data_IF_214865428793
#
_entry.id   IF_214865428793
#
_cell.length_a   1.000
_cell.length_b   1.000
_cell.length_c   1.000
_cell.angle_alpha   90.00
_cell.angle_beta   90.00
_cell.angle_gamma   90.00
#
_symmetry.space_group_name_H-M   'P 1'
#
loop_
_entity.id
_entity.type
_entity.pdbx_description
1 polymer ?
#
# COMPACT_ATOMS: atom_id res chain seq x y z
N UNK A 1 -16.66 39.71 33.25
CA UNK A 1 -17.41 38.21 32.95
C UNK A 1 -18.64 37.90 31.59
N UNK A 2 -20.03 38.36 31.76
CA UNK A 2 -20.81 38.13 30.90
C UNK A 2 -20.01 38.21 28.96
N UNK A 3 -19.35 39.65 29.03
CA UNK A 3 -18.67 39.92 27.57
C UNK A 3 -17.76 39.16 27.43
N UNK A 4 -17.57 38.42 27.98
CA UNK A 4 -15.88 37.84 27.44
C UNK A 4 -16.77 36.25 27.46
N UNK A 5 -17.75 36.14 27.69
CA UNK A 5 -18.40 34.49 27.43
C UNK A 5 -18.77 34.68 26.03
N UNK A 6 -19.94 35.87 25.79
CA UNK A 6 -20.26 36.20 24.38
C UNK A 6 -19.35 36.82 23.18
N UNK A 7 -18.53 37.44 23.96
CA UNK A 7 -17.27 38.04 22.48
C UNK A 7 -18.21 39.42 22.03
N UNK A 8 -17.08 40.30 21.72
CA UNK A 8 -17.88 41.45 21.09
C UNK A 8 -19.24 41.04 20.00
N UNK A 9 -19.00 40.23 19.09
CA UNK A 9 -19.23 40.09 17.99
C UNK A 9 -20.87 39.81 18.61
N UNK A 10 -21.12 38.77 19.10
CA UNK A 10 -22.46 38.06 19.50
C UNK A 10 -23.47 38.46 20.51
N UNK A 11 -22.66 40.03 21.14
CA UNK A 11 -23.49 40.87 21.81
C UNK A 11 -24.75 41.30 21.42
N UNK A 12 -24.44 41.27 19.97
CA UNK A 12 -25.96 41.78 18.89
C UNK A 12 -26.96 40.73 18.86
N UNK A 13 -26.61 39.99 19.04
CA UNK A 13 -27.55 38.36 20.05
C UNK A 13 -28.52 38.31 20.94
N UNK A 14 -27.66 39.33 21.38
CA UNK A 14 -28.17 39.32 23.33
C UNK A 14 -29.62 40.49 23.66
N UNK A 15 -30.61 40.15 23.95
CA UNK A 15 -31.85 40.70 24.76
C UNK A 15 -31.87 40.70 25.99
N UNK A 16 -31.37 42.01 26.31
CA UNK A 16 -31.55 42.16 27.76
C UNK A 16 -32.87 42.82 27.86
N UNK A 17 -33.79 41.71 29.14
CA UNK A 17 -35.14 41.67 29.01
C UNK A 17 -35.59 41.80 30.04
N UNK A 18 -36.17 43.12 30.52
CA UNK A 18 -37.15 43.39 31.64
C UNK A 18 -38.34 42.32 31.82
N UNK A 19 -38.51 42.44 32.99
CA UNK A 19 -39.70 41.37 33.02
C UNK A 19 -40.85 42.12 34.42
N UNK A 20 -41.99 40.95 35.03
CA UNK A 20 -42.44 42.07 35.97
C UNK A 20 -43.04 43.47 35.60
N UNK A 21 -43.32 43.71 34.59
CA UNK A 21 -43.96 45.20 34.26
C UNK A 21 -45.73 45.06 35.26
N UNK A 22 -46.30 44.02 35.30
CA UNK A 22 -47.30 43.58 35.42
C UNK A 22 -47.59 44.19 37.05
N UNK A 23 -46.20 44.44 37.83
CA UNK A 23 -46.29 44.48 39.18
C UNK A 23 -46.01 45.86 39.57
N UNK A 24 -45.90 46.70 38.12
CA UNK A 24 -45.44 48.10 38.54
C UNK A 24 -46.59 48.82 38.87
N UNK A 25 -46.92 49.53 39.84
CA UNK A 25 -48.01 50.44 39.76
C UNK A 25 -48.16 51.24 39.50
N UNK A 26 -47.24 52.09 39.34
CA UNK A 26 -47.09 53.35 38.27
C UNK A 26 -46.27 53.21 37.62
N UNK A 27 -45.97 53.23 36.55
CA UNK A 27 -45.28 53.26 34.67
C UNK A 27 -43.90 53.89 34.97
N UNK A 28 -44.15 55.57 35.47
CA UNK A 28 -43.15 55.92 35.20
C UNK A 28 -41.74 55.47 36.30
N UNK A 29 -42.22 54.44 37.68
CA UNK A 29 -40.99 53.88 38.52
C UNK A 29 -40.76 52.90 37.71
N UNK A 30 -41.36 52.43 36.85
CA UNK A 30 -40.98 51.12 36.15
C UNK A 30 -39.61 51.65 34.73
N UNK A 31 -40.39 52.73 34.10
CA UNK A 31 -39.42 53.40 33.54
C UNK A 31 -37.85 53.85 33.37
N UNK A 32 -38.10 54.43 34.87
CA UNK A 32 -36.87 55.13 35.66
C UNK A 32 -35.64 54.25 36.47
N UNK A 33 -36.78 53.01 36.42
CA UNK A 33 -36.03 51.84 37.16
C UNK A 33 -35.14 51.30 35.71
N UNK A 34 -35.79 50.72 34.69
CA UNK A 34 -35.30 50.49 33.09
C UNK A 34 -34.12 51.03 32.85
N UNK A 35 -34.33 52.69 32.88
CA UNK A 35 -33.77 53.55 32.20
C UNK A 35 -31.96 53.67 33.34
N UNK A 36 -32.27 53.50 34.74
CA UNK A 36 -31.41 53.11 35.44
C UNK A 36 -30.55 51.89 34.69
N UNK A 37 -30.91 50.89 34.80
CA UNK A 37 -30.20 49.72 34.26
C UNK A 37 -29.21 49.77 33.00
N UNK A 38 -29.96 50.66 32.08
CA UNK A 38 -29.79 50.89 30.76
C UNK A 38 -28.13 51.86 31.04
N UNK A 39 -28.25 52.90 31.54
CA UNK A 39 -26.98 54.47 31.54
C UNK A 39 -26.16 53.89 32.55
N UNK A 40 -26.25 52.62 33.81
CA UNK A 40 -25.09 52.40 34.19
C UNK A 40 -24.39 51.35 33.67
N UNK A 41 -22.98 51.61 33.24
CA UNK A 41 -21.91 51.38 32.54
C UNK A 41 -21.54 49.64 33.38
N UNK A 42 -21.52 49.83 34.98
CA UNK A 42 -21.32 49.18 35.65
C UNK A 42 -22.23 47.63 35.40
N UNK A 43 -23.24 47.98 34.60
CA UNK A 43 -24.27 47.24 34.48
C UNK A 43 -25.07 46.95 32.86
N UNK A 44 -26.38 47.04 32.56
CA UNK A 44 -26.37 46.91 31.40
C UNK A 44 -25.80 48.04 30.22
N UNK A 45 -25.27 49.49 30.71
CA UNK A 45 -25.44 50.44 29.62
C UNK A 45 -23.59 50.05 29.03
N UNK A 46 -22.92 49.49 29.15
CA UNK A 46 -21.71 49.28 28.50
C UNK A 46 -22.41 47.54 28.09
N UNK A 47 -23.16 46.44 28.00
CA UNK A 47 -23.83 45.83 26.65
C UNK A 47 -24.07 46.48 25.87
N UNK A 48 -25.52 47.31 26.00
CA UNK A 48 -25.88 47.84 24.97
C UNK A 48 -25.33 49.28 24.00
N UNK A 49 -24.15 49.35 24.50
CA UNK A 49 -23.06 50.07 23.56
C UNK A 49 -22.68 49.39 22.71
N UNK A 50 -22.48 48.16 22.98
CA UNK A 50 -21.96 46.72 22.52
C UNK A 50 -22.64 45.58 21.27
N UNK A 51 -23.71 46.30 21.59
CA UNK A 51 -24.74 45.82 20.37
C UNK A 51 -26.03 44.86 21.33
N UNK A 52 -25.63 44.82 22.04
CA UNK A 52 -27.20 44.13 23.15
C UNK A 52 -28.23 45.36 22.96
N UNK A 53 -29.50 44.37 22.69
CA UNK A 53 -30.81 44.74 22.81
C UNK A 53 -32.09 45.21 23.60
N UNK A 54 -32.37 46.23 24.48
CA UNK A 54 -33.30 46.07 25.23
C UNK A 54 -34.27 45.49 25.02
N UNK A 55 -35.04 44.85 25.57
CA UNK A 55 -36.68 44.29 25.47
C UNK A 55 -37.69 44.40 26.74
N UNK A 56 -38.99 44.66 26.55
CA UNK A 56 -39.86 44.43 27.45
C UNK A 56 -40.70 42.83 27.74
N UNK A 57 -40.66 42.04 27.99
CA UNK A 57 -41.34 40.81 28.33
C UNK A 57 -42.87 41.33 28.96
N UNK A 58 -43.80 41.42 28.75
CA UNK A 58 -44.93 41.67 29.14
C UNK A 58 -45.72 40.52 30.23
N UNK A 59 -44.76 39.45 30.11
CA UNK A 59 -45.30 38.25 30.70
C UNK A 59 -46.65 37.17 30.37
N UNK A 60 -46.64 37.63 29.34
CA UNK A 60 -47.64 37.01 28.04
C UNK A 60 -46.86 35.95 27.16
N UNK A 61 -47.71 35.18 26.75
CA UNK A 61 -47.24 34.25 25.96
C UNK A 61 -47.06 34.75 24.06
N UNK A 62 -47.77 35.60 23.76
CA UNK A 62 -47.43 36.32 22.68
C UNK A 62 -46.54 37.61 22.81
N UNK A 63 -46.08 38.10 24.05
CA UNK A 63 -44.88 38.99 24.17
C UNK A 63 -43.33 38.03 24.40
N UNK A 64 -43.83 36.92 24.70
CA UNK A 64 -42.44 36.03 24.74
C UNK A 64 -41.99 35.42 23.08
N UNK A 65 -43.42 35.36 22.52
CA UNK A 65 -42.95 34.47 20.54
C UNK A 65 -42.31 35.61 20.07
N UNK A 66 -42.81 36.71 20.36
CA UNK A 66 -42.36 38.15 19.87
C UNK A 66 -40.82 38.62 20.12
N UNK A 67 -40.34 37.86 21.34
CA UNK A 67 -38.99 38.31 21.01
C UNK A 67 -38.26 37.05 20.52
N UNK A 68 -38.84 35.99 20.93
CA UNK A 68 -37.99 34.41 19.81
C UNK A 68 -38.29 35.18 18.76
N UNK A 69 -39.71 35.50 17.97
CA UNK A 69 -39.26 35.72 16.84
C UNK A 69 -37.81 36.90 16.14
N UNK A 70 -38.38 37.84 16.75
CA UNK A 70 -37.26 38.49 16.77
C UNK A 70 -35.65 38.14 17.09
N UNK A 71 -35.06 36.98 17.93
CA UNK A 71 -34.12 36.45 17.90
C UNK A 71 -33.97 35.55 16.86
N UNK A 72 -34.49 34.73 16.42
CA UNK A 72 -34.82 33.90 15.59
C UNK A 72 -34.16 34.83 14.32
N UNK A 73 -34.70 36.00 13.54
CA UNK A 73 -34.46 36.72 12.35
C UNK A 73 -32.86 37.24 12.61
N UNK A 74 -32.59 37.17 13.53
CA UNK A 74 -30.42 37.44 13.83
C UNK A 74 -29.70 36.32 13.15
N UNK A 75 -28.72 36.94 12.84
CA UNK A 75 -27.66 35.93 12.11
C UNK A 75 -26.76 35.65 13.68
N UNK A 76 -26.95 33.74 12.86
CA UNK A 76 -26.22 32.92 13.96
C UNK A 76 -24.91 33.03 14.21
N UNK A 77 -24.06 33.16 15.50
CA UNK A 77 -22.46 33.59 16.13
C UNK A 77 -22.26 32.88 16.60
N UNK A 78 -21.20 32.10 16.61
CA UNK A 78 -20.64 31.46 17.75
C UNK A 78 -19.84 32.39 18.92
N UNK A 79 -20.08 32.28 19.99
CA UNK A 79 -19.43 32.53 21.35
C UNK A 79 -18.04 32.96 21.47
N UNK A 80 -17.77 33.98 21.78
CA UNK A 80 -15.71 33.47 22.14
C UNK A 80 -15.60 32.69 22.80
N UNK A 81 -16.37 31.96 23.81
CA UNK A 81 -16.03 31.14 24.78
C UNK A 81 -16.18 29.64 23.79
N UNK A 82 -16.86 29.27 22.87
CA UNK A 82 -17.06 28.41 22.21
C UNK A 82 -16.10 28.12 20.93
N UNK A 83 -16.03 29.54 20.35
CA UNK A 83 -14.02 29.44 19.17
C UNK A 83 -13.29 29.30 20.20
N UNK A 84 -12.91 29.39 21.64
CA UNK A 84 -11.85 29.39 22.42
C UNK A 84 -12.00 27.67 22.37
N UNK A 85 -12.96 27.27 22.92
CA UNK A 85 -12.74 25.40 23.28
C UNK A 85 -12.84 24.36 22.22
N UNK A 86 -13.99 25.22 20.90
CA UNK A 86 -13.53 24.51 19.76
C UNK A 86 -12.24 24.50 18.84
N UNK A 87 -12.60 25.98 18.62
CA UNK A 87 -11.64 25.83 17.34
C UNK A 87 -10.09 25.99 18.14
N UNK A 88 -10.04 26.95 18.89
CA UNK A 88 -8.34 27.31 19.47
C UNK A 88 -8.12 25.98 20.64
N UNK A 89 -8.76 25.02 20.76
CA UNK A 89 -8.58 23.65 21.85
C UNK A 89 -8.30 24.57 23.27
N UNK A 90 -8.94 24.91 23.38
CA UNK A 90 -8.23 25.91 25.23
C UNK A 90 -9.40 25.16 26.41
N UNK A 91 -8.92 24.70 27.38
CA UNK A 91 -9.69 23.95 28.57
C UNK A 91 -10.84 25.26 29.08
N UNK A 92 -12.01 24.51 29.24
CA UNK A 92 -12.82 26.03 29.83
C UNK A 92 -12.20 27.18 30.96
N UNK A 93 -10.73 26.47 31.85
CA UNK A 93 -10.66 27.14 32.49
C UNK A 93 -9.13 28.47 32.00
N UNK A 94 -9.11 27.49 30.73
CA UNK A 94 -8.24 28.85 29.99
C UNK A 94 -8.43 29.37 28.89
N UNK A 95 -9.91 29.87 29.27
CA UNK A 95 -10.93 30.23 28.25
C UNK A 95 -10.83 32.11 29.12
N UNK A 96 -10.64 33.10 28.16
CA UNK A 96 -10.87 34.56 28.62
C UNK A 96 -11.92 34.51 29.67
N UNK A 97 -13.01 33.90 29.83
CA UNK A 97 -14.07 33.88 30.76
C UNK A 97 -13.75 32.70 31.84
N UNK A 98 -13.33 31.90 31.98
CA UNK A 98 -12.34 30.79 33.05
C UNK A 98 -11.66 31.65 33.58
N UNK A 99 -10.40 32.66 32.79
CA UNK A 99 -9.65 33.39 33.74
C UNK A 99 -10.38 34.45 34.25
N UNK A 100 -11.22 34.92 33.75
CA UNK A 100 -12.06 36.26 34.10
C UNK A 100 -12.11 35.72 36.23
N UNK A 101 -13.16 34.29 35.55
CA UNK A 101 -13.72 33.70 37.16
C UNK A 101 -12.35 33.76 37.84
N UNK A 102 -11.67 32.72 38.26
CA UNK A 102 -10.24 32.42 38.33
C UNK A 102 -9.80 33.61 39.10
N UNK A 103 -9.65 34.56 38.65
CA UNK A 103 -9.04 35.91 38.89
C UNK A 103 -9.77 36.55 39.77
N UNK A 104 -11.11 36.43 40.10
CA UNK A 104 -12.19 36.88 40.45
C UNK A 104 -12.53 36.43 42.06
N UNK A 105 -12.11 35.28 41.64
CA UNK A 105 -11.79 33.71 43.10
C UNK A 105 -10.65 34.46 43.98
N UNK A 106 -9.13 34.51 43.11
CA UNK A 106 -8.51 34.85 43.96
C UNK A 106 -7.97 36.07 44.32
N UNK A 107 -9.08 37.18 43.85
CA UNK A 107 -9.14 38.95 44.59
C UNK A 107 -9.99 38.46 45.73
N UNK A 108 -11.49 37.91 45.81
CA UNK A 108 -12.09 37.46 46.90
C UNK A 108 -11.24 37.13 47.68
N UNK A 109 -10.68 35.79 47.67
CA UNK A 109 -9.82 35.17 48.93
C UNK A 109 -8.98 36.05 49.20
N UNK A 110 -8.27 36.83 48.74
CA UNK A 110 -7.59 37.78 49.09
C UNK A 110 -8.69 39.15 50.22
N UNK A 111 -9.30 39.57 49.56
CA UNK A 111 -10.31 40.48 50.65
C UNK A 111 -10.69 39.64 51.89
N UNK A 112 -11.33 38.73 51.37
CA UNK A 112 -11.77 38.36 52.76
C UNK A 112 -10.41 37.70 53.72
N UNK A 113 -9.01 37.13 53.51
CA UNK A 113 -8.20 37.31 54.41
C UNK A 113 -7.78 38.12 54.93
N UNK A 114 -8.22 39.88 54.17
CA UNK A 114 -7.88 40.78 54.83
C UNK A 114 -8.29 41.65 55.54
N UNK A 115 -10.15 41.13 55.16
CA UNK A 115 -11.16 41.29 56.23
C UNK A 115 -11.09 40.89 57.41
N UNK A 116 -10.56 39.50 57.58
CA UNK A 116 -10.85 38.50 58.66
C UNK A 116 -8.98 39.12 59.15
N UNK A 117 -8.32 39.53 59.12
CA UNK A 117 -6.91 40.20 59.84
C UNK A 117 -7.58 41.29 60.38
N UNK A 118 -8.51 42.38 59.97
CA UNK A 118 -8.65 43.52 60.10
C UNK A 118 -9.78 43.57 61.33
N UNK A 119 -10.77 42.23 60.87
CA UNK A 119 -11.66 42.21 62.41
C UNK A 119 -10.96 41.83 63.39
N UNK A 120 -9.72 40.46 62.80
CA UNK A 120 -8.95 39.27 64.21
C UNK A 120 -8.30 41.26 65.11
N UNK A 121 -7.57 42.36 64.48
CA UNK A 121 -7.02 43.18 65.13
C UNK A 121 -8.01 44.08 65.99
N UNK A 122 -9.28 44.30 65.71
CA UNK A 122 -10.69 45.45 66.35
C UNK A 122 -11.01 44.53 67.24
N UNK A 123 -10.72 43.02 67.84
CA UNK A 123 -11.33 42.39 68.27
C UNK A 123 -10.51 41.99 69.66
N UNK A 124 -9.19 42.48 68.92
CA UNK A 124 -8.02 42.39 70.20
C UNK A 124 -8.22 43.99 71.05
N UNK A 125 -8.60 44.73 70.31
CA UNK A 125 -8.29 46.00 71.11
C UNK A 125 -9.69 46.13 71.36
N UNK A 126 -11.12 45.79 71.19
CA UNK A 126 -12.12 45.20 72.44
C UNK A 126 -11.96 44.46 73.59
N UNK A 127 -11.15 43.22 72.95
CA UNK A 127 -10.55 42.75 74.37
C UNK A 127 -9.66 43.70 75.24
N UNK A 128 -9.17 44.37 75.00
CA UNK A 128 -8.06 45.21 75.41
C UNK A 128 -8.74 45.91 76.38
N UNK A 129 -9.83 46.64 75.79
CA UNK A 129 -11.13 47.81 76.60
C UNK A 129 -12.03 46.72 77.35
N UNK A 130 -12.26 45.71 77.57
CA UNK A 130 -13.02 45.15 78.38
C UNK A 130 -14.38 45.11 77.87
N UNK A 131 -14.78 45.21 76.54
CA UNK A 131 -16.06 45.38 76.04
C UNK A 131 -16.33 43.99 75.39
N UNK A 132 -17.43 43.63 76.28
CA UNK A 132 -17.67 42.32 75.87
C UNK A 132 -19.71 42.35 74.69
N UNK A 133 -19.84 43.21 74.93
CA UNK A 133 -21.04 43.01 73.78
C UNK A 133 -20.36 43.46 72.60
N UNK A 134 -19.29 44.24 72.04
CA UNK A 134 -18.30 44.39 71.00
C UNK A 134 -17.60 43.07 70.30
N UNK A 135 -16.89 42.62 71.57
CA UNK A 135 -16.44 41.03 71.32
C UNK A 135 -17.51 40.06 71.14
N UNK A 136 -18.47 40.06 71.34
CA UNK A 136 -19.56 38.74 70.71
C UNK A 136 -19.81 39.16 69.18
N UNK A 137 -20.16 40.56 69.13
CA UNK A 137 -20.63 41.18 67.56
C UNK A 137 -19.59 40.70 66.53
N UNK A 138 -18.17 41.19 66.79
CA UNK A 138 -16.88 40.96 66.25
C UNK A 138 -16.56 39.58 66.17
N UNK A 139 -16.53 38.87 67.13
CA UNK A 139 -16.54 37.24 66.80
C UNK A 139 -18.06 36.50 65.62
N UNK A 140 -19.03 37.05 65.53
CA UNK A 140 -20.46 36.90 64.64
C UNK A 140 -19.41 37.07 63.30
N UNK A 141 -19.20 38.09 63.05
CA UNK A 141 -18.62 38.87 62.13
C UNK A 141 -17.03 38.38 61.28
N UNK A 142 -16.81 37.56 62.20
CA UNK A 142 -15.30 36.61 62.17
C UNK A 142 -15.94 35.47 61.33
N UNK A 143 -17.10 34.84 61.99
CA UNK A 143 -17.33 33.84 61.47
C UNK A 143 -17.73 33.69 60.22
N UNK A 144 -18.96 34.86 59.95
CA UNK A 144 -19.68 35.14 58.51
C UNK A 144 -18.10 35.35 57.74
N UNK A 145 -17.44 36.03 57.70
CA UNK A 145 -16.33 36.45 57.37
C UNK A 145 -15.45 35.20 56.75
N UNK A 146 -14.77 34.25 57.83
CA UNK A 146 -14.40 32.83 57.99
C UNK A 146 -15.22 31.69 56.92
N UNK A 147 -16.41 31.84 57.01
CA UNK A 147 -17.36 31.09 56.10
C UNK A 147 -17.22 31.40 54.84
N UNK A 148 -17.16 32.57 54.37
CA UNK A 148 -17.25 33.38 53.08
C UNK A 148 -15.58 33.10 52.09
N UNK A 149 -14.88 32.94 53.66
CA UNK A 149 -13.21 32.27 52.78
C UNK A 149 -13.30 31.18 52.42
N UNK A 150 -14.13 29.83 53.30
CA UNK A 150 -13.83 28.47 53.15
C UNK A 150 -14.44 28.45 52.19
N UNK A 151 -15.90 29.11 51.69
CA UNK A 151 -16.60 29.00 50.68
C UNK A 151 -15.75 29.57 49.14
N UNK A 152 -14.82 30.26 49.40
CA UNK A 152 -14.25 30.90 48.44
C UNK A 152 -12.98 29.53 47.97
N UNK A 153 -12.02 29.02 49.04
CA UNK A 153 -11.25 28.47 48.82
C UNK A 153 -11.66 27.26 48.29
N UNK A 154 -13.06 26.71 48.69
CA UNK A 154 -13.58 25.03 48.13
C UNK A 154 -13.59 25.89 46.58
N UNK A 155 -14.08 26.77 46.21
CA UNK A 155 -15.37 26.78 44.72
C UNK A 155 -13.46 26.77 43.88
N UNK A 156 -12.47 27.91 44.26
CA UNK A 156 -11.42 27.60 43.75
C UNK A 156 -10.54 26.30 43.80
N UNK A 157 -10.18 25.53 44.63
CA UNK A 157 -10.10 24.23 45.00
C UNK A 157 -10.70 23.35 43.59
N UNK A 158 -11.68 23.08 44.01
CA UNK A 158 -13.22 22.71 42.84
C UNK A 158 -12.41 22.87 41.38
N UNK A 159 -12.69 24.11 40.99
CA UNK A 159 -11.99 25.16 39.65
C UNK A 159 -10.66 24.11 39.40
N UNK A 160 -9.93 24.15 39.80
CA UNK A 160 -8.48 23.50 39.82
C UNK A 160 -8.60 21.60 39.61
N UNK A 161 -9.42 21.24 40.61
CA UNK A 161 -9.49 19.90 40.19
C UNK A 161 -10.30 19.67 39.16
N UNK A 162 -11.44 20.13 38.62
CA UNK A 162 -12.20 20.09 37.32
C UNK A 162 -11.39 20.10 36.15
N UNK A 163 -10.40 21.28 36.39
CA UNK A 163 -9.73 21.52 35.08
C UNK A 163 -8.44 20.21 35.23
N UNK A 164 -7.75 19.75 36.28
CA UNK A 164 -6.63 18.71 36.35
C UNK A 164 -7.60 17.45 35.30
N UNK A 165 -8.87 17.04 35.71
CA UNK A 165 -9.76 15.95 35.58
C UNK A 165 -9.87 16.12 33.77
N UNK A 166 -10.07 17.51 33.62
CA UNK A 166 -10.50 18.03 31.86
C UNK A 166 -9.08 17.93 30.95
N UNK A 167 -7.85 18.24 31.62
CA UNK A 167 -6.62 18.08 31.11
C UNK A 167 -6.28 16.36 30.97
N UNK A 168 -6.40 15.44 31.66
CA UNK A 168 -6.12 14.20 32.15
C UNK A 168 -7.24 13.34 30.68
N UNK A 169 -8.48 13.81 30.55
CA UNK A 169 -9.25 13.19 29.79
C UNK A 169 -8.69 13.63 28.31
N UNK A 170 -8.36 14.90 28.06
CA UNK A 170 -7.73 14.87 26.63
C UNK A 170 -6.46 13.86 26.55
N UNK A 171 -5.91 14.20 27.43
CA UNK A 171 -4.50 13.61 27.23
C UNK A 171 -4.74 11.73 26.94
N UNK A 172 -5.56 11.49 27.89
CA UNK A 172 -6.29 10.12 27.15
C UNK A 172 -6.85 10.06 25.98
N UNK A 173 -7.62 10.79 25.47
CA UNK A 173 -8.05 10.70 24.10
C UNK A 173 -7.24 11.05 23.45
N UNK A 174 -6.56 11.76 23.52
CA UNK A 174 -5.07 11.94 22.40
C UNK A 174 -4.66 10.50 22.29
N UNK A 175 -3.78 9.97 23.63
CA UNK A 175 -3.45 8.46 23.56
C UNK A 175 -4.16 7.41 22.83
N UNK A 176 -5.43 7.64 22.83
CA UNK A 176 -6.39 6.57 22.30
C UNK A 176 -6.01 7.00 20.46
N UNK A 177 -6.60 8.25 20.39
CA UNK A 177 -6.21 8.50 18.99
C UNK A 177 -4.88 8.16 18.52
N UNK A 178 -3.60 8.27 19.21
CA UNK A 178 -2.99 7.46 18.59
C UNK A 178 -2.56 6.06 18.47
N UNK A 179 -3.07 5.88 19.24
CA UNK A 179 -2.95 4.28 19.12
C UNK A 179 -3.71 3.63 18.26
N UNK A 180 -4.65 3.98 17.84
CA UNK A 180 -5.58 3.99 16.79
C UNK A 180 -5.08 3.70 15.45
N UNK A 181 -4.01 5.68 15.39
CA UNK A 181 -3.89 5.27 13.98
C UNK A 181 -2.66 4.48 14.00
N UNK A 182 -1.87 4.16 14.94
CA UNK A 182 -0.95 3.54 14.50
C UNK A 182 -1.34 2.16 14.68
N UNK A 183 -2.43 1.43 14.99
CA UNK A 183 -2.86 0.17 14.64
C UNK A 183 -3.43 0.07 13.39
N UNK A 184 -4.17 0.59 13.05
CA UNK A 184 -4.42 1.32 11.44
C UNK A 184 -3.58 1.06 10.51
N UNK A 185 -2.66 1.94 10.99
CA UNK A 185 -1.48 2.01 10.08
C UNK A 185 -0.42 0.50 9.47
N UNK A 186 -0.30 -0.23 10.65
CA UNK A 186 -0.29 -1.89 11.20
C UNK A 186 -0.86 -2.79 9.94
N UNK A 187 -2.32 -2.97 10.41
CA UNK A 187 -2.86 -3.24 9.83
C UNK A 187 -2.63 -2.72 7.92
N UNK A 188 -2.35 -1.68 7.47
CA UNK A 188 -2.70 -1.42 5.98
C UNK A 188 -0.82 -1.75 5.70
N UNK A 189 -0.38 -1.97 6.72
CA UNK A 189 1.42 -2.05 6.11
C UNK A 189 0.94 -3.91 6.21
N UNK A 190 0.57 -4.66 7.34
CA UNK A 190 0.71 -6.03 6.79
C UNK A 190 -0.52 -6.96 5.77
N UNK A 191 -1.52 -5.79 5.44
CA UNK A 191 -2.32 -5.84 4.17
C UNK A 191 -1.49 -5.46 3.16
N UNK A 192 -0.72 -5.18 2.70
CA UNK A 192 0.01 -4.50 1.77
C UNK A 192 1.04 -5.47 1.67
N UNK A 193 1.55 -6.16 2.76
CA UNK A 193 2.64 -6.96 2.77
C UNK A 193 2.35 -8.82 2.10
N UNK A 194 1.31 -8.52 2.48
CA UNK A 194 0.14 -10.10 2.14
C UNK A 194 0.24 -9.45 1.09
N UNK A 195 -0.18 -8.87 0.18
CA UNK A 195 -0.88 -8.57 -0.99
C UNK A 195 0.48 -8.48 -2.05
N UNK A 196 1.71 -7.96 -1.51
CA UNK A 196 2.59 -7.74 -2.09
C UNK A 196 3.55 -9.28 -2.46
N UNK A 197 3.40 -10.26 -1.27
CA UNK A 197 3.56 -11.56 -1.27
C UNK A 197 2.85 -12.29 -1.87
N UNK A 198 1.71 -12.27 -2.04
CA UNK A 198 0.71 -12.99 -2.98
C UNK A 198 0.87 -12.72 -4.28
N UNK A 199 0.85 -11.33 -5.23
CA UNK A 199 1.90 -10.85 -5.68
C UNK A 199 3.38 -11.88 -6.50
N UNK A 200 4.04 -11.30 -5.31
CA UNK A 200 5.28 -12.19 -5.78
C UNK A 200 5.11 -13.73 -5.86
N UNK A 201 3.99 -14.56 -5.37
CA UNK A 201 3.91 -16.09 -5.42
C UNK A 201 3.60 -16.66 -6.71
N UNK A 202 2.24 -15.65 -7.10
CA UNK A 202 1.97 -15.77 -8.39
C UNK A 202 2.92 -15.85 -9.85
N UNK A 203 3.68 -14.04 -9.37
CA UNK A 203 4.52 -14.30 -10.63
C UNK A 203 5.66 -15.04 -10.61
N UNK A 204 5.84 -15.88 -9.95
CA UNK A 204 6.80 -16.41 -9.03
C UNK A 204 6.42 -18.11 -9.87
N UNK A 205 5.38 -18.75 -10.13
CA UNK A 205 4.71 -19.47 -10.47
C UNK A 205 4.12 -19.19 -11.63
N UNK A 206 3.91 -18.12 -12.51
CA UNK A 206 3.94 -17.90 -14.29
C UNK A 206 5.06 -18.30 -14.47
N UNK A 207 6.24 -17.40 -13.96
CA UNK A 207 7.45 -17.71 -14.72
C UNK A 207 8.33 -18.94 -14.75
N UNK A 208 7.74 -20.01 -13.77
CA UNK A 208 8.15 -21.65 -13.69
C UNK A 208 7.54 -22.26 -14.83
N UNK A 209 5.92 -21.75 -15.25
CA UNK A 209 5.01 -22.56 -15.53
C UNK A 209 6.28 -21.98 -17.45
N UNK A 210 5.98 -20.59 -17.74
CA UNK A 210 6.95 -20.17 -18.65
C UNK A 210 8.26 -21.11 -19.17
N UNK A 211 9.01 -21.34 -18.04
CA UNK A 211 10.65 -21.76 -17.97
C UNK A 211 9.72 -23.43 -18.31
N UNK A 212 9.01 -24.09 -17.72
CA UNK A 212 8.97 -25.29 -18.26
C UNK A 212 8.08 -25.39 -19.56
N UNK A 213 7.37 -24.55 -19.91
CA UNK A 213 7.13 -24.74 -21.37
C UNK A 213 7.87 -24.47 -22.45
N UNK A 214 8.95 -23.41 -22.48
CA UNK A 214 10.10 -23.15 -22.99
C UNK A 214 10.48 -24.36 -23.04
N UNK A 215 11.00 -25.32 -21.21
CA UNK A 215 12.05 -26.35 -21.79
C UNK A 215 10.93 -27.27 -22.88
N UNK A 216 9.97 -27.63 -22.31
CA UNK A 216 9.39 -28.89 -23.17
C UNK A 216 9.65 -28.51 -24.50
N UNK A 217 8.87 -26.93 -25.71
CA UNK A 217 9.40 -27.15 -26.41
C UNK A 217 10.92 -26.60 -26.84
N UNK A 218 11.79 -26.89 -25.97
CA UNK A 218 13.22 -27.08 -26.40
C UNK A 218 13.24 -28.41 -26.83
N UNK A 219 12.89 -29.39 -25.74
CA UNK A 219 12.95 -30.94 -26.07
C UNK A 219 12.09 -31.53 -27.08
N UNK A 220 11.20 -30.84 -27.77
CA UNK A 220 10.02 -31.23 -29.08
C UNK A 220 11.12 -30.79 -30.28
N UNK A 221 11.52 -29.40 -30.14
CA UNK A 221 12.94 -29.51 -31.31
C UNK A 221 13.88 -30.23 -31.30
N UNK A 222 14.71 -30.76 -30.10
CA UNK A 222 15.71 -31.76 -30.11
C UNK A 222 15.05 -32.71 -30.59
N UNK A 223 14.04 -33.49 -30.39
CA UNK A 223 13.42 -34.73 -30.79
C UNK A 223 13.42 -34.38 -32.49
N UNK A 224 12.88 -33.24 -32.76
CA UNK A 224 12.42 -33.06 -34.25
C UNK A 224 13.63 -33.44 -35.19
N UNK A 225 14.79 -32.35 -34.40
CA UNK A 225 16.89 -32.81 -35.13
C UNK A 225 16.72 -34.16 -34.97
N UNK A 226 16.63 -34.59 -34.00
CA UNK A 226 17.16 -35.89 -33.88
C UNK A 226 16.54 -36.64 -34.99
N UNK A 227 15.40 -37.04 -35.00
CA UNK A 227 14.60 -37.63 -35.88
C UNK A 227 14.68 -37.17 -37.62
N UNK A 228 15.24 -36.33 -37.97
CA UNK A 228 15.83 -35.71 -39.02
C UNK A 228 17.13 -36.24 -39.24
N UNK A 229 17.62 -36.05 -38.08
CA UNK A 229 19.19 -37.13 -38.15
C UNK A 229 19.08 -38.31 -38.38
N UNK A 230 18.33 -39.02 -38.05
CA UNK A 230 17.84 -40.47 -37.97
C UNK A 230 17.13 -40.55 -38.89
N UNK A 231 16.38 -39.83 -40.18
CA UNK A 231 15.84 -40.26 -41.25
C UNK A 231 16.89 -40.02 -42.01
N UNK A 232 17.93 -39.16 -41.91
CA UNK A 232 18.66 -39.00 -43.09
C UNK A 232 20.21 -39.69 -43.04
N UNK A 233 20.49 -40.63 -41.62
CA UNK A 233 20.85 -41.68 -41.83
C UNK A 233 20.24 -42.98 -42.16
N UNK A 234 19.25 -43.22 -41.98
CA UNK A 234 18.60 -44.78 -42.57
C UNK A 234 18.49 -44.58 -43.42
N UNK A 235 18.19 -43.45 -45.02
CA UNK A 235 18.34 -43.06 -45.94
C UNK A 235 19.48 -43.47 -46.77
N UNK A 236 20.51 -42.83 -45.90
CA UNK A 236 22.26 -43.42 -46.54
C UNK A 236 22.58 -44.95 -46.12
N UNK A 237 22.52 -45.51 -45.07
CA UNK A 237 22.19 -46.66 -44.73
C UNK A 237 21.67 -47.19 -46.03
N UNK A 238 20.13 -47.01 -46.43
CA UNK A 238 20.06 -47.92 -47.38
C UNK A 238 20.09 -47.43 -49.08
N UNK A 239 20.56 -46.18 -49.11
CA UNK A 239 21.39 -46.06 -50.52
C UNK A 239 23.02 -46.36 -50.34
N UNK A 240 23.78 -46.69 -49.41
CA UNK A 240 24.78 -47.69 -49.34
C UNK A 240 24.69 -49.26 -49.50
N UNK A 241 23.55 -49.58 -49.01
CA UNK A 241 23.06 -51.14 -49.14
C UNK A 241 23.14 -51.16 -50.56
N UNK A 242 21.93 -50.48 -51.14
CA UNK A 242 21.60 -49.97 -52.68
C UNK A 242 22.71 -50.40 -54.02
N UNK A 243 23.55 -49.55 -53.32
CA UNK A 243 24.80 -49.29 -54.19
C UNK A 243 25.93 -50.32 -53.87
N UNK A 244 25.99 -51.30 -52.72
CA UNK A 244 26.29 -52.47 -52.40
C UNK A 244 26.33 -53.44 -53.10
N UNK A 245 24.91 -53.58 -53.37
CA UNK A 245 24.36 -54.20 -53.87
C UNK A 245 24.34 -54.60 -56.09
N UNK A 246 24.45 -53.19 -56.55
CA UNK A 246 24.88 -52.91 -57.22
C UNK A 246 26.34 -53.17 -57.95
N UNK A 247 26.91 -52.82 -56.96
CA UNK A 247 28.27 -53.22 -56.98
C UNK A 247 28.37 -54.44 -56.84
N UNK A 248 28.04 -55.36 -56.14
CA UNK A 248 28.02 -57.07 -56.68
C UNK A 248 27.37 -57.66 -57.77
N UNK A 249 26.33 -56.91 -58.09
CA UNK A 249 25.91 -57.27 -59.51
C UNK A 249 27.52 -57.06 -60.73
N UNK A 250 27.50 -55.56 -60.65
CA UNK A 250 28.26 -55.53 -61.52
C UNK A 250 29.74 -56.35 -62.03
N UNK A 251 30.36 -56.79 -60.03
CA UNK A 251 31.20 -57.29 -60.11
C UNK A 251 31.34 -58.88 -61.15
N UNK A 252 29.96 -59.20 -60.48
CA UNK A 252 29.37 -60.59 -60.71
C UNK A 252 29.41 -60.69 -62.53
N UNK A 253 28.74 -59.74 -63.07
CA UNK A 253 28.78 -59.65 -64.34
C UNK A 253 30.27 -59.73 -65.39
N UNK A 254 30.86 -58.90 -64.80
CA UNK A 254 32.54 -58.73 -64.80
C UNK A 254 33.08 -59.85 -64.58
N UNK A 255 32.95 -60.79 -63.71
CA UNK A 255 33.34 -62.18 -63.61
C UNK A 255 32.86 -63.29 -64.78
N UNK A 256 31.63 -63.11 -64.99
CA UNK A 256 31.11 -63.88 -66.25
C UNK A 256 31.87 -63.36 -67.26
N UNK A 257 32.10 -62.24 -67.85
CA UNK A 257 32.48 -61.57 -68.93
C UNK A 257 33.70 -62.05 -68.92
N UNK A 258 34.40 -62.39 -67.90
CA UNK A 258 36.14 -62.71 -67.65
C UNK A 258 35.89 -64.63 -67.91
N UNK A 259 35.15 -64.80 -67.44
CA UNK A 259 34.85 -66.63 -67.51
C UNK A 259 34.57 -67.13 -68.90
N UNK A 260 33.65 -66.24 -69.94
CA UNK A 260 33.32 -66.09 -71.06
C UNK A 260 34.77 -65.95 -72.03
N UNK A 261 35.43 -65.06 -71.89
CA UNK A 261 36.39 -64.83 -72.50
C UNK A 261 37.70 -65.46 -72.65
N UNK A 262 37.73 -65.99 -70.51
CA UNK A 262 38.69 -67.27 -70.52
C UNK A 262 38.84 -68.65 -71.29
N UNK A 263 37.10 -68.85 -71.68
CA UNK A 263 36.42 -69.97 -72.45
C UNK A 263 36.82 -69.82 -73.95
N UNK A 264 36.52 -68.89 -74.34
CA UNK A 264 36.53 -68.20 -75.88
C UNK A 264 38.11 -68.95 -76.23
N UNK A 265 39.26 -68.29 -75.40
CA UNK A 265 40.72 -67.94 -75.41
C UNK A 265 41.09 -69.61 -75.11
N UNK A 266 40.49 -70.63 -74.57
CA UNK A 266 40.49 -71.66 -74.24
C UNK A 266 40.48 -72.44 -75.70
N UNK A 267 39.08 -72.11 -76.39
CA UNK A 267 38.79 -73.40 -77.53
C UNK A 267 39.24 -72.61 -78.21
N UNK A 268 39.97 -71.51 -78.22
CA UNK A 268 41.02 -71.10 -79.36
C UNK A 268 42.21 -71.44 -79.71
N UNK A 269 42.49 -71.79 -78.17
CA UNK A 269 43.60 -72.28 -78.06
C UNK A 269 44.40 -73.85 -78.80
N UNK A 270 42.69 -74.71 -78.10
CA UNK A 270 42.75 -75.86 -78.45
C UNK A 270 42.53 -75.88 -79.96
N UNK A 271 41.34 -74.84 -80.66
CA UNK A 271 41.50 -74.86 -82.08
C UNK A 271 43.07 -74.56 -82.80
N UNK A 272 44.29 -74.17 -82.60
CA UNK A 272 45.47 -73.41 -82.86
C UNK A 272 46.15 -75.06 -82.87
N UNK A 273 46.04 -75.64 -81.70
CA UNK A 273 46.41 -77.06 -81.33
C UNK A 273 46.32 -78.10 -82.28
N UNK A 274 45.14 -78.37 -82.53
CA UNK A 274 44.25 -78.97 -83.40
C UNK A 274 45.18 -79.07 -84.93
N UNK A 275 45.35 -77.47 -85.32
CA UNK A 275 45.99 -77.20 -86.34
C UNK A 275 47.33 -77.39 -87.05
N UNK A 276 47.72 -77.32 -85.67
CA UNK A 276 49.38 -77.36 -85.89
C UNK A 276 49.52 -78.75 -85.69
N UNK A 277 48.84 -79.71 -84.92
CA UNK A 277 48.64 -81.04 -85.12
C UNK A 277 48.52 -81.80 -86.28
N UNK A 278 47.83 -81.03 -87.39
CA UNK A 278 46.91 -81.01 -88.59
C UNK A 278 48.62 -81.22 -89.68
N UNK A 279 49.05 -79.98 -89.54
CA UNK A 279 50.46 -79.49 -90.03
C UNK A 279 51.58 -80.71 -89.81
N UNK A 280 51.39 -80.90 -88.95
CA UNK A 280 52.63 -82.02 -88.26
C UNK A 280 52.72 -82.87 -89.22
N UNK A 281 51.45 -83.54 -89.14
CA UNK A 281 50.83 -84.57 -89.82
C UNK A 281 51.29 -84.79 -91.20
N UNK A 282 51.04 -83.53 -91.89
CA UNK A 282 51.30 -83.44 -93.63
C UNK A 282 52.48 -83.34 -94.05
N UNK A 283 53.31 -83.04 -92.89
CA UNK A 283 55.20 -82.85 -92.93
C UNK A 283 55.53 -84.27 -92.94
N UNK A 284 54.68 -84.76 -92.07
CA UNK A 284 55.32 -86.58 -91.49
C UNK A 284 55.07 -87.51 -92.81
N UNK A 285 53.77 -87.17 -93.40
CA UNK A 285 53.78 -88.01 -94.74
C UNK A 285 54.34 -87.30 -95.91
N UNK A 286 55.03 -86.12 -96.00
CA UNK A 286 55.88 -85.56 -97.10
C UNK A 286 56.87 -86.13 -96.85
N UNK A 287 57.54 -86.28 -95.80
CA UNK A 287 58.77 -87.01 -95.58
C UNK A 287 58.84 -88.57 -95.66
N UNK A 288 57.65 -89.05 -95.39
CA UNK A 288 57.81 -90.43 -95.79
C UNK A 288 57.27 -90.78 -97.50
N UNK A 289 57.15 -89.68 -98.23
CA UNK A 289 57.09 -89.90 -99.50
C UNK A 289 58.30 -89.60 -99.79
N UNK A 290 59.02 -88.72 -99.59
CA UNK A 290 60.33 -88.55 -100.31
C UNK A 290 61.51 -89.71 -99.39
N UNK A 291 61.16 -89.83 -98.57
CA UNK A 291 62.08 -91.73 -98.29
C UNK A 291 61.51 -92.67 -99.10
N UNK A 292 60.63 -92.74 -99.60
CA UNK A 292 59.85 -93.91 -100.52
C UNK A 292 60.37 -93.59 -101.76
N UNK A 293 60.63 -92.27 -102.26
CA UNK A 293 61.21 -91.90 -103.82
C UNK A 293 62.34 -92.41 -103.87
N UNK A 294 63.37 -91.93 -102.66
CA UNK A 294 64.86 -92.20 -102.42
C UNK A 294 64.98 -93.79 -102.58
N UNK A 295 64.40 -94.62 -101.92
CA UNK A 295 64.37 -96.07 -102.12
C UNK A 295 64.33 -96.76 -103.54
N UNK A 296 63.57 -96.17 -104.40
CA UNK A 296 63.36 -96.64 -105.78
C UNK A 296 64.44 -96.52 -106.77
N UNK A 297 65.22 -95.29 -106.34
CA UNK A 297 66.13 -94.71 -107.43
C UNK A 297 67.31 -95.77 -107.30
N UNK A 298 68.09 -96.60 -106.26
CA UNK A 298 68.89 -97.47 -106.16
C UNK A 298 68.89 -98.94 -106.62
N UNK A 299 67.47 -99.04 -107.11
CA UNK A 299 67.49 -100.65 -108.00
C UNK A 299 67.84 -100.77 -109.48
N UNK A 300 68.07 -99.79 -110.18
CA UNK A 300 67.64 -99.72 -111.63
C UNK A 300 68.75 -98.96 -112.66
N UNK A 301 70.22 -99.62 -112.40
CA UNK A 301 71.57 -98.61 -112.47
C UNK A 301 72.55 -99.77 -112.58
N UNK A 302 72.69 -100.51 -113.31
CA UNK A 302 73.57 -101.49 -113.60
C UNK A 302 74.54 -101.61 -114.81
N UNK A 303 75.99 -100.95 -114.74
CA UNK A 303 76.54 -100.98 -115.95
C UNK A 303 77.46 -100.46 -116.37
N UNK A 304 79.30 -100.86 -116.37
CA UNK A 304 80.07 -101.00 -117.44
C UNK A 304 81.28 -100.16 -117.11
N UNK A 305 83.05 -100.64 -116.86
CA UNK A 305 83.98 -100.66 -117.98
C UNK A 305 84.76 -99.96 -117.31
N UNK A 306 85.80 -100.91 -116.54
CA UNK A 306 88.06 -100.88 -117.34
C UNK A 306 88.34 -99.89 -116.96
N UNK A 307 89.39 -99.69 -116.14
CA UNK A 307 90.95 -99.38 -116.19
C UNK A 307 91.38 -99.59 -114.84
#
# INVERSE_FOLDING_TARGET
MFQKLCGRGALKNVFLTTTQWSRVTDPEDGESREKGLCQDRNFWGILLEKGATLQRFQGTRESGLKLIEHLMSNQPEALDIQDQIVTQKRTIVETDAGQCINEELIEQEKKYKEELKALERERQEAIAEKDEEMKELLAEEQKKAQEKLEKAAAEKKMLAELHAEELRKREIEKQNAQAELEKARAEQQRSEESHAAQMREQQAREAQRVREELADLHAAQMREQQERQDRRRDEQERAAAEASQMAALHSAQLQQQQERADRAQAEASQMAAALHAAQLREQQERAERAEAEARRAREDGGGCIIC
#
